data_IF_667512381288
#
_entry.id   IF_667512381288
#
_cell.length_a   1.000
_cell.length_b   1.000
_cell.length_c   1.000
_cell.angle_alpha   90.00
_cell.angle_beta   90.00
_cell.angle_gamma   90.00
#
_symmetry.space_group_name_H-M   'P 1'
#
loop_
_entity.id
_entity.type
_entity.pdbx_description
1 polymer ?
#
# COMPACT_ATOMS: atom_id res chain seq x y z
N UNK A 1 -62.63 -39.38 -78.89
CA UNK A 1 -61.84 -38.38 -78.76
C UNK A 1 -60.54 -38.52 -77.42
N UNK A 2 -59.12 -38.44 -77.78
CA UNK A 2 -57.99 -38.43 -76.79
C UNK A 2 -58.00 -37.09 -76.38
N UNK A 3 -57.69 -36.99 -74.84
CA UNK A 3 -56.65 -36.56 -74.28
C UNK A 3 -56.45 -35.44 -73.16
N UNK A 4 -56.12 -35.86 -71.70
CA UNK A 4 -55.18 -35.14 -71.09
C UNK A 4 -55.69 -34.65 -69.70
N UNK A 5 -55.63 -34.72 -68.52
CA UNK A 5 -54.04 -35.06 -67.96
C UNK A 5 -54.43 -34.34 -66.81
N UNK A 6 -54.16 -34.75 -65.52
CA UNK A 6 -53.95 -34.23 -64.22
C UNK A 6 -53.90 -32.62 -63.72
N UNK A 7 -54.41 -32.00 -62.76
CA UNK A 7 -53.89 -31.34 -61.92
C UNK A 7 -54.48 -30.97 -60.52
N UNK A 8 -54.59 -31.71 -59.43
CA UNK A 8 -53.91 -30.69 -58.30
C UNK A 8 -54.45 -30.05 -57.29
N UNK A 9 -54.55 -30.15 -55.81
CA UNK A 9 -55.63 -29.64 -54.92
C UNK A 9 -55.97 -28.42 -54.43
N UNK A 10 -56.64 -28.03 -53.85
CA UNK A 10 -56.76 -26.42 -53.20
C UNK A 10 -56.95 -26.43 -51.96
N UNK A 11 -56.25 -26.01 -50.99
CA UNK A 11 -56.26 -24.99 -49.90
C UNK A 11 -56.98 -25.34 -49.10
N UNK A 12 -56.82 -25.86 -47.67
CA UNK A 12 -57.01 -25.02 -46.11
C UNK A 12 -56.19 -25.04 -45.14
N UNK A 13 -55.61 -23.84 -44.94
CA UNK A 13 -54.81 -23.26 -43.84
C UNK A 13 -55.94 -23.03 -42.87
N UNK A 14 -54.48 -23.38 -41.41
CA UNK A 14 -54.89 -22.79 -39.73
C UNK A 14 -56.08 -24.49 -39.46
N UNK A 15 -54.92 -24.89 -38.29
CA UNK A 15 -54.51 -23.91 -37.10
C UNK A 15 -53.49 -24.95 -36.22
N UNK A 16 -52.41 -24.59 -35.49
CA UNK A 16 -52.44 -25.26 -34.34
C UNK A 16 -51.14 -26.66 -34.28
N UNK A 17 -50.53 -27.00 -33.45
CA UNK A 17 -49.24 -26.04 -32.84
C UNK A 17 -47.93 -26.90 -32.58
N UNK A 18 -46.43 -26.15 -32.69
CA UNK A 18 -45.02 -26.05 -31.99
C UNK A 18 -43.85 -26.72 -32.99
N UNK A 19 -43.09 -26.35 -33.08
CA UNK A 19 -42.17 -25.42 -32.19
C UNK A 19 -42.28 -24.16 -32.69
N UNK A 20 -42.77 -22.68 -32.24
CA UNK A 20 -41.86 -21.20 -32.09
C UNK A 20 -40.52 -21.63 -31.56
N UNK A 21 -39.33 -21.71 -32.41
CA UNK A 21 -37.97 -21.13 -31.76
C UNK A 21 -38.07 -19.83 -31.28
N UNK A 22 -38.97 -20.35 -29.48
CA UNK A 22 -38.89 -19.10 -28.92
C UNK A 22 -37.24 -17.94 -28.85
N UNK A 23 -36.99 -17.16 -29.47
CA UNK A 23 -35.59 -16.14 -29.24
C UNK A 23 -36.17 -15.85 -27.77
N UNK A 24 -35.81 -16.50 -27.07
CA UNK A 24 -35.04 -15.74 -25.44
C UNK A 24 -34.27 -15.90 -25.49
N UNK A 25 -33.28 -14.43 -25.84
CA UNK A 25 -32.07 -14.05 -25.50
C UNK A 25 -32.18 -13.76 -23.72
N UNK A 26 -32.39 -15.22 -23.46
CA UNK A 26 -32.57 -15.14 -21.40
C UNK A 26 -31.85 -14.45 -21.37
N UNK A 27 -32.18 -13.28 -20.53
CA UNK A 27 -31.27 -12.44 -19.90
C UNK A 27 -30.45 -12.34 -18.75
N UNK A 28 -30.95 -14.30 -18.27
CA UNK A 28 -30.05 -14.51 -17.09
C UNK A 28 -28.72 -14.79 -17.36
N UNK A 29 -28.07 -14.35 -17.80
CA UNK A 29 -26.61 -14.60 -18.02
C UNK A 29 -26.40 -12.80 -17.77
N UNK A 30 -26.93 -11.80 -18.45
CA UNK A 30 -26.51 -10.39 -17.64
C UNK A 30 -26.97 -10.60 -16.27
N UNK A 31 -28.10 -10.96 -15.99
CA UNK A 31 -28.69 -10.52 -14.59
C UNK A 31 -27.57 -11.38 -13.77
N UNK A 32 -26.82 -12.52 -13.70
CA UNK A 32 -25.34 -13.06 -13.19
C UNK A 32 -24.53 -12.50 -12.64
N UNK A 33 -24.21 -11.32 -13.70
CA UNK A 33 -22.81 -10.19 -13.72
C UNK A 33 -23.26 -9.23 -13.28
N UNK A 34 -24.76 -8.59 -12.88
CA UNK A 34 -25.30 -7.37 -12.57
C UNK A 34 -24.67 -7.52 -11.27
N UNK A 35 -24.09 -6.12 -10.85
CA UNK A 35 -23.61 -5.75 -9.74
C UNK A 35 -22.40 -6.71 -9.07
N UNK A 36 -21.87 -7.30 -9.96
CA UNK A 36 -20.66 -7.56 -9.94
C UNK A 36 -19.21 -6.96 -9.92
N UNK A 37 -17.77 -6.58 -9.18
CA UNK A 37 -16.95 -5.97 -8.89
C UNK A 37 -15.85 -6.64 -8.92
N UNK A 38 -14.61 -6.43 -10.16
CA UNK A 38 -13.57 -7.38 -9.91
C UNK A 38 -12.37 -6.14 -9.69
N UNK A 39 -11.33 -6.65 -9.13
CA UNK A 39 -10.17 -5.52 -9.21
C UNK A 39 -8.87 -6.74 -9.27
N UNK A 40 -7.71 -6.27 -9.96
CA UNK A 40 -6.67 -6.73 -10.73
C UNK A 40 -5.46 -5.51 -10.16
N UNK A 41 -4.68 -5.81 -9.69
CA UNK A 41 -3.51 -5.23 -9.00
C UNK A 41 -2.22 -6.32 -9.95
N UNK A 42 -1.42 -5.11 -10.84
CA UNK A 42 -0.28 -6.00 -11.35
C UNK A 42 0.87 -6.28 -10.33
N UNK A 43 1.07 -6.15 -9.40
CA UNK A 43 1.66 -6.48 -8.14
C UNK A 43 1.30 -6.45 -6.82
N UNK A 44 1.59 -7.41 -5.96
CA UNK A 44 1.36 -7.49 -4.53
C UNK A 44 3.05 -7.21 -3.91
N UNK A 45 3.16 -6.46 -4.34
CA UNK A 45 5.30 -5.99 -3.85
C UNK A 45 4.53 -4.61 -2.61
N UNK A 46 4.30 -5.56 -1.21
CA UNK A 46 3.79 -4.20 -0.50
C UNK A 46 5.80 -3.72 -0.52
N UNK A 47 5.35 -2.31 -1.03
CA UNK A 47 6.58 -1.33 -0.61
C UNK A 47 6.28 -0.52 0.69
N UNK A 48 7.32 -1.33 1.42
CA UNK A 48 7.08 -0.54 2.66
C UNK A 48 8.68 -1.04 2.82
N UNK A 49 9.38 0.42 2.61
CA UNK A 49 11.34 0.41 3.27
C UNK A 49 11.55 0.46 4.57
N UNK A 50 11.70 -0.84 5.22
CA UNK A 50 12.18 -0.43 6.55
C UNK A 50 13.47 0.35 7.34
N UNK A 51 13.83 1.02 6.12
CA UNK A 51 15.61 1.15 6.35
C UNK A 51 15.62 2.42 6.98
N UNK A 52 14.89 3.12 8.20
CA UNK A 52 14.97 4.22 8.76
C UNK A 52 15.71 3.90 10.35
N UNK A 53 17.31 3.64 10.43
CA UNK A 53 17.63 3.40 11.87
C UNK A 53 17.51 4.62 12.50
N UNK A 54 16.84 4.76 13.75
CA UNK A 54 17.40 6.10 14.55
C UNK A 54 18.68 5.70 15.39
N UNK A 55 18.66 7.26 15.42
CA UNK A 55 19.73 7.22 16.43
C UNK A 55 20.07 8.23 17.15
N UNK A 56 19.90 8.26 18.81
CA UNK A 56 19.92 8.88 19.70
C UNK A 56 20.96 8.36 21.44
N UNK A 57 22.00 9.14 20.80
CA UNK A 57 22.74 9.34 22.64
C UNK A 57 21.94 9.94 23.90
N UNK A 58 20.98 10.66 23.66
CA UNK A 58 20.20 11.79 24.66
C UNK A 58 19.50 11.06 25.77
N UNK A 59 19.28 9.73 25.71
CA UNK A 59 19.22 8.64 27.21
C UNK A 59 19.95 8.41 27.76
N UNK A 60 21.34 8.56 27.40
CA UNK A 60 22.54 8.78 28.37
C UNK A 60 22.64 10.00 29.23
N UNK A 61 21.80 11.20 28.94
CA UNK A 61 21.96 12.36 29.17
C UNK A 61 20.39 12.61 30.47
N UNK A 62 19.58 11.84 29.82
CA UNK A 62 18.59 12.17 30.17
C UNK A 62 18.21 11.02 31.70
N UNK A 63 18.93 10.10 31.72
CA UNK A 63 18.95 9.19 32.37
C UNK A 63 19.50 9.59 33.41
N UNK A 64 20.80 10.41 33.29
CA UNK A 64 22.08 11.25 34.46
C UNK A 64 20.73 12.15 35.05
N UNK A 65 20.18 13.02 34.23
CA UNK A 65 19.57 14.34 35.12
C UNK A 65 18.42 13.37 35.36
N UNK A 66 17.65 12.53 35.67
CA UNK A 66 16.78 12.00 36.01
C UNK A 66 17.44 11.35 37.49
N UNK A 67 18.44 10.40 37.55
CA UNK A 67 19.05 10.07 38.64
C UNK A 67 19.65 11.16 39.22
N UNK A 68 20.20 12.21 38.93
CA UNK A 68 21.05 12.99 39.56
C UNK A 68 20.49 14.51 39.19
N UNK A 69 19.28 15.15 39.65
CA UNK A 69 18.84 16.49 39.28
C UNK A 69 19.85 17.82 39.52
N UNK A 70 20.36 17.86 40.53
CA UNK A 70 21.19 18.29 41.37
C UNK A 70 22.61 18.87 40.59
N UNK A 71 22.63 18.06 39.47
CA UNK A 71 24.29 17.94 38.76
C UNK A 71 24.05 19.15 38.21
N UNK A 72 25.00 20.31 38.21
CA UNK A 72 25.55 21.65 37.30
C UNK A 72 25.95 21.17 36.19
N UNK A 73 24.41 21.90 34.78
CA UNK A 73 25.93 21.89 33.80
C UNK A 73 25.01 23.17 32.96
N UNK A 74 25.89 23.30 31.80
CA UNK A 74 25.30 24.24 30.83
C UNK A 74 24.77 23.91 29.25
N UNK A 75 23.94 23.93 28.75
CA UNK A 75 23.84 23.81 27.47
C UNK A 75 24.22 24.76 26.40
N UNK A 76 24.83 24.04 25.91
CA UNK A 76 25.73 25.40 24.52
C UNK A 76 25.41 24.66 22.63
N UNK A 77 25.06 25.10 22.15
CA UNK A 77 24.91 24.92 20.82
C UNK A 77 23.66 23.95 20.44
N UNK A 78 22.75 24.81 21.08
CA UNK A 78 21.50 23.58 20.80
C UNK A 78 20.67 23.67 19.66
N UNK A 79 20.59 22.96 18.91
CA UNK A 79 19.74 23.30 17.26
C UNK A 79 19.11 22.24 17.01
N UNK A 80 17.59 22.34 16.90
CA UNK A 80 17.14 21.40 16.23
C UNK A 80 16.72 21.81 14.26
N UNK A 81 16.66 20.41 13.42
CA UNK A 81 16.89 20.68 12.18
C UNK A 81 15.68 19.49 11.67
N UNK A 82 14.93 20.10 10.94
CA UNK A 82 14.00 19.27 10.39
C UNK A 82 14.99 19.13 8.28
N UNK A 83 14.47 17.83 8.12
CA UNK A 83 14.77 17.80 6.44
C UNK A 83 13.72 17.02 6.06
N UNK A 84 13.30 16.96 5.00
CA UNK A 84 12.24 16.76 4.23
C UNK A 84 12.76 15.61 2.91
N UNK A 85 11.99 14.57 2.81
CA UNK A 85 12.34 13.93 1.33
C UNK A 85 11.37 13.00 1.30
N UNK A 86 11.41 13.02 -0.32
CA UNK A 86 10.30 11.81 -0.92
C UNK A 86 11.57 10.47 -1.58
N UNK A 87 10.84 9.52 -1.23
CA UNK A 87 11.50 8.13 -2.09
C UNK A 87 10.59 7.45 -3.11
N UNK A 88 10.71 7.39 -4.15
CA UNK A 88 10.01 6.25 -5.27
C UNK A 88 9.96 5.34 -4.99
N UNK A 89 9.41 4.49 -3.96
CA UNK A 89 9.24 2.84 -3.64
C UNK A 89 9.32 2.31 -4.96
N UNK A 90 8.39 2.66 -5.92
CA UNK A 90 8.35 2.21 -7.37
C UNK A 90 9.65 1.72 -7.71
N UNK A 91 10.57 2.76 -8.26
CA UNK A 91 12.36 2.81 -8.45
C UNK A 91 12.79 1.79 -7.44
N UNK A 92 12.53 2.65 -6.59
CA UNK A 92 14.04 1.69 -5.18
C UNK A 92 13.52 0.11 -5.38
N UNK A 93 12.33 -0.36 -5.82
CA UNK A 93 12.05 -2.07 -5.84
C UNK A 93 12.35 -2.35 -7.91
N UNK A 94 12.78 -1.40 -8.22
CA UNK A 94 13.49 -1.95 -9.81
C UNK A 94 12.15 -1.90 -10.75
N UNK A 95 11.08 -1.13 -10.50
CA UNK A 95 9.82 -0.64 -11.47
C UNK A 95 9.30 0.24 -11.48
N UNK A 96 8.69 0.67 -12.76
CA UNK A 96 8.61 2.41 -12.75
C UNK A 96 6.92 2.71 -11.58
N UNK A 97 5.77 1.64 -11.96
CA UNK A 97 4.50 1.98 -11.43
C UNK A 97 3.78 0.34 -11.27
N UNK A 98 2.84 0.84 -10.55
CA UNK A 98 1.50 -0.57 -10.35
C UNK A 98 0.61 -0.17 -11.36
N UNK A 99 -0.31 -0.98 -12.11
CA UNK A 99 -1.49 -0.89 -12.78
C UNK A 99 -2.80 -1.14 -11.65
N UNK A 100 -3.40 -0.84 -11.72
CA UNK A 100 -4.91 -1.21 -10.95
C UNK A 100 -5.82 -1.42 -11.57
N UNK A 101 -6.58 -2.38 -12.20
CA UNK A 101 -7.72 -2.38 -13.24
C UNK A 101 -9.04 -2.75 -12.21
N UNK A 102 -9.94 -2.23 -12.44
CA UNK A 102 -11.23 -3.41 -12.15
C UNK A 102 -12.20 -2.82 -13.19
N UNK A 103 -13.48 -3.34 -13.05
CA UNK A 103 -14.51 -3.58 -13.70
C UNK A 103 -15.95 -4.15 -12.85
N UNK A 104 -16.57 -3.15 -13.52
CA UNK A 104 -17.85 -3.21 -12.74
C UNK A 104 -19.08 -3.37 -13.80
N UNK A 105 -19.93 -4.58 -12.98
CA UNK A 105 -21.22 -4.89 -14.21
C UNK A 105 -22.26 -4.15 -13.98
N UNK A 106 -23.02 -3.43 -14.96
CA UNK A 106 -24.61 -2.84 -14.44
C UNK A 106 -25.26 -2.54 -15.62
N UNK A 107 -26.37 -3.25 -15.50
CA UNK A 107 -27.20 -2.72 -16.87
C UNK A 107 -27.18 -3.19 -18.19
N UNK A 108 -26.38 -4.18 -18.02
CA UNK A 108 -26.00 -4.68 -19.52
C UNK A 108 -24.41 -3.92 -19.78
N UNK A 109 -24.33 -2.71 -19.30
CA UNK A 109 -22.40 -2.35 -19.08
C UNK A 109 -21.25 -3.09 -18.49
N UNK A 110 -20.19 -2.48 -18.75
CA UNK A 110 -19.40 -3.64 -18.07
C UNK A 110 -18.03 -1.44 -17.87
N UNK A 111 -17.82 -1.30 -16.55
CA UNK A 111 -17.09 -0.42 -16.46
C UNK A 111 -16.08 -0.63 -15.83
N UNK A 112 -14.75 -0.46 -16.81
CA UNK A 112 -13.53 -0.77 -16.43
C UNK A 112 -13.36 0.11 -16.18
N UNK A 113 -12.01 0.69 -15.30
CA UNK A 113 -11.80 1.62 -14.30
C UNK A 113 -10.05 1.05 -14.58
N UNK A 114 -9.04 1.77 -14.92
CA UNK A 114 -7.53 1.93 -15.11
C UNK A 114 -7.16 3.13 -14.21
N UNK A 115 -6.06 2.24 -13.13
CA UNK A 115 -5.41 3.47 -12.00
C UNK A 115 -4.14 3.11 -12.79
N UNK A 116 -3.38 4.16 -12.83
CA UNK A 116 -1.39 3.60 -12.72
C UNK A 116 -0.82 4.86 -11.50
N UNK A 117 -0.13 3.68 -10.40
CA UNK A 117 0.17 4.34 -9.32
C UNK A 117 1.51 4.07 -8.98
N UNK A 118 1.95 5.01 -8.00
CA UNK A 118 3.30 4.94 -7.50
C UNK A 118 3.26 4.87 -5.99
N UNK A 119 4.01 4.03 -5.57
CA UNK A 119 4.03 4.40 -3.86
C UNK A 119 5.30 5.18 -3.33
N UNK A 120 4.72 6.93 -3.07
CA UNK A 120 5.97 7.30 -2.64
C UNK A 120 5.88 7.16 -0.50
N UNK A 121 7.16 6.73 -0.46
CA UNK A 121 7.14 7.47 1.14
C UNK A 121 7.92 8.59 0.84
N UNK A 122 6.88 9.60 2.40
CA UNK A 122 7.04 10.40 2.68
C UNK A 122 7.82 10.73 3.87
N UNK A 123 9.49 10.99 4.21
CA UNK A 123 10.38 10.77 4.83
C UNK A 123 10.34 12.05 5.70
N UNK A 124 10.58 12.68 6.82
CA UNK A 124 11.20 13.47 7.81
C UNK A 124 11.46 12.63 8.67
N UNK A 125 13.25 14.06 8.30
CA UNK A 125 14.28 13.13 9.49
C UNK A 125 14.19 14.55 10.52
N UNK A 126 14.19 14.05 11.60
CA UNK A 126 14.81 15.58 12.49
C UNK A 126 16.11 15.39 13.45
N UNK A 127 16.68 16.25 13.32
CA UNK A 127 18.04 15.95 13.96
C UNK A 127 18.09 16.82 15.13
N UNK A 128 18.51 16.64 16.25
CA UNK A 128 18.64 17.63 17.25
C UNK A 128 20.25 17.23 17.93
N UNK A 129 20.55 18.50 18.12
CA UNK A 129 21.96 18.26 18.70
C UNK A 129 22.24 19.81 20.04
N UNK A 130 23.12 19.33 20.81
CA UNK A 130 23.28 19.81 21.74
C UNK A 130 24.81 19.31 23.01
N UNK A 131 25.11 20.52 23.72
CA UNK A 131 26.81 20.07 24.15
C UNK A 131 26.09 20.51 25.23
N UNK A 132 26.06 19.78 26.46
CA UNK A 132 25.89 19.25 27.79
C UNK A 132 27.49 20.35 28.15
N UNK A 133 27.63 20.61 29.02
CA UNK A 133 29.06 21.20 29.54
C UNK A 133 29.08 21.11 30.97
N UNK A 134 29.27 20.16 31.37
CA UNK A 134 28.85 20.02 33.00
C UNK A 134 29.89 20.36 34.10
N UNK A 135 29.84 20.48 34.81
CA UNK A 135 30.65 21.52 35.98
C UNK A 135 31.32 20.41 36.78
N UNK A 136 32.51 20.30 37.40
CA UNK A 136 33.31 19.42 37.75
C UNK A 136 32.90 19.99 39.45
N UNK A 137 32.71 18.64 39.85
CA UNK A 137 32.50 18.60 41.24
C UNK A 137 32.12 16.76 41.64
N UNK A 138 31.47 16.73 43.03
CA UNK A 138 30.64 15.74 43.45
C UNK A 138 29.43 16.03 43.75
N UNK A 139 28.70 15.53 43.45
CA UNK A 139 26.72 15.87 43.45
C UNK A 139 26.63 14.20 43.80
N UNK A 140 25.05 13.84 44.35
CA UNK A 140 24.40 12.97 45.07
C UNK A 140 23.46 12.70 44.05
N UNK A 141 23.36 11.52 43.02
CA UNK A 141 22.24 11.25 43.38
C UNK A 141 21.53 10.04 43.46
N UNK A 142 19.96 9.88 43.13
CA UNK A 142 19.14 8.60 44.13
C UNK A 142 18.62 7.95 42.98
N UNK A 143 18.05 6.44 42.96
CA UNK A 143 17.35 5.79 42.53
C UNK A 143 15.78 5.67 43.20
N UNK A 144 14.62 6.44 42.94
CA UNK A 144 13.37 6.36 43.15
C UNK A 144 13.32 7.12 44.37
N UNK A 145 14.17 7.94 44.95
CA UNK A 145 14.30 8.44 46.29
C UNK A 145 14.46 8.31 47.32
N UNK A 146 14.56 6.56 47.24
CA UNK A 146 15.11 5.98 48.80
C UNK A 146 16.67 5.07 48.64
N UNK A 147 17.07 5.54 47.70
CA UNK A 147 18.68 4.97 47.78
C UNK A 147 19.48 6.03 47.21
N UNK A 148 20.95 6.50 47.88
CA UNK A 148 21.58 7.87 47.26
C UNK A 148 22.61 7.03 47.13
N UNK A 149 23.77 7.28 46.22
CA UNK A 149 24.76 7.51 45.53
C UNK A 149 26.00 8.45 45.10
N UNK A 150 27.01 8.49 45.51
CA UNK A 150 27.99 9.76 44.50
C UNK A 150 28.08 9.60 43.25
N UNK A 151 28.27 10.59 42.65
CA UNK A 151 27.74 11.50 40.84
C UNK A 151 29.42 12.33 41.53
N UNK A 152 30.40 11.73 40.27
CA UNK A 152 31.74 12.57 40.27
C UNK A 152 32.01 13.25 39.07
N UNK A 153 31.88 14.19 39.07
CA UNK A 153 32.07 15.05 37.44
C UNK A 153 33.35 15.08 37.42
N UNK A 154 34.14 14.38 35.68
CA UNK A 154 35.98 14.82 35.77
C UNK A 154 36.01 15.16 34.30
N UNK A 155 37.17 15.63 33.72
CA UNK A 155 36.87 15.90 32.56
C UNK A 155 36.28 15.13 31.49
N UNK A 156 37.01 13.77 31.66
CA UNK A 156 36.59 12.58 30.37
C UNK A 156 35.04 12.24 31.07
N UNK A 157 34.74 12.31 32.31
CA UNK A 157 33.51 11.55 32.25
C UNK A 157 32.65 11.74 33.59
N UNK A 158 31.34 11.71 33.83
CA UNK A 158 30.26 11.61 34.70
C UNK A 158 30.58 10.20 35.10
N UNK A 159 30.88 9.98 36.57
CA UNK A 159 30.70 8.93 37.07
C UNK A 159 30.00 8.34 38.49
N UNK A 160 29.31 7.02 37.99
CA UNK A 160 28.61 7.10 39.53
C UNK A 160 29.10 5.77 40.38
N UNK A 161 29.09 5.78 41.82
CA UNK A 161 29.74 5.04 42.41
C UNK A 161 29.17 3.98 42.90
N UNK A 162 29.77 2.93 42.96
CA UNK A 162 29.01 1.53 42.98
C UNK A 162 29.42 0.81 43.94
N UNK A 163 29.13 -0.33 44.43
CA UNK A 163 29.82 -1.07 45.52
C UNK A 163 31.47 -2.07 45.20
N UNK A 164 31.30 -2.26 43.63
CA UNK A 164 32.10 -2.39 42.55
C UNK A 164 33.61 -1.42 42.61
N UNK A 165 33.61 -0.38 42.56
CA UNK A 165 34.15 1.12 42.26
C UNK A 165 32.67 1.70 41.47
N UNK A 166 33.74 2.65 40.72
CA UNK A 166 33.18 4.17 39.70
C UNK A 166 32.76 3.44 38.72
N UNK A 167 31.40 3.73 38.05
CA UNK A 167 31.09 3.18 36.80
C UNK A 167 30.69 4.70 36.09
N UNK A 168 31.33 4.83 34.68
CA UNK A 168 30.75 5.83 33.82
C UNK A 168 29.58 5.84 33.61
N UNK A 169 28.90 6.66 33.89
CA UNK A 169 28.09 6.97 33.05
C UNK A 169 27.56 8.05 31.81
N UNK A 170 28.27 8.77 31.78
CA UNK A 170 28.50 9.94 30.55
C UNK A 170 29.92 10.09 30.25
N UNK A 171 30.60 9.29 28.82
CA UNK A 171 31.35 9.84 28.97
C UNK A 171 32.03 11.35 27.86
N UNK A 172 32.92 12.42 28.61
CA UNK A 172 33.00 13.26 28.05
C UNK A 172 34.39 13.64 27.14
N UNK A 173 34.16 14.56 26.36
CA UNK A 173 35.32 15.14 25.56
C UNK A 173 36.88 15.31 25.93
N UNK A 174 36.97 15.22 27.71
CA UNK A 174 38.56 16.35 27.91
C UNK A 174 38.19 17.61 29.07
N UNK A 175 36.95 17.95 28.22
CA UNK A 175 36.58 19.60 28.30
C UNK A 175 35.39 19.53 28.95
N UNK A 176 34.77 18.38 29.92
CA UNK A 176 33.41 18.18 30.37
C UNK A 176 32.22 18.34 29.47
N UNK A 177 32.59 18.59 28.08
CA UNK A 177 31.62 18.33 27.35
C UNK A 177 30.86 16.81 27.07
N UNK A 178 29.65 16.61 26.33
CA UNK A 178 28.81 15.77 26.28
C UNK A 178 28.23 15.51 25.05
N UNK A 179 28.25 15.72 23.43
CA UNK A 179 27.77 15.96 22.39
C UNK A 179 26.45 15.00 22.21
N UNK A 180 25.21 15.42 22.55
CA UNK A 180 23.93 15.28 22.27
C UNK A 180 23.80 15.01 20.51
N UNK A 181 23.25 14.03 20.11
CA UNK A 181 23.14 13.54 18.70
C UNK A 181 21.87 12.93 18.58
N UNK A 182 20.61 13.49 18.55
CA UNK A 182 19.30 12.68 18.29
C UNK A 182 19.21 12.70 16.66
N UNK A 183 18.85 11.80 16.20
CA UNK A 183 18.19 11.85 14.50
C UNK A 183 17.14 10.61 14.78
N UNK A 184 15.84 11.13 14.20
CA UNK A 184 14.81 10.06 13.94
C UNK A 184 14.20 10.40 12.86
N UNK A 185 13.11 9.09 12.47
CA UNK A 185 12.86 9.43 11.26
C UNK A 185 11.33 9.28 11.67
N UNK A 186 10.43 9.78 10.85
CA UNK A 186 9.33 9.53 10.37
C UNK A 186 8.84 9.32 8.86
N UNK A 187 8.03 8.17 9.15
CA UNK A 187 8.04 8.07 7.43
C UNK A 187 6.22 7.40 7.47
N UNK A 188 5.49 7.93 5.99
CA UNK A 188 4.80 7.39 5.62
C UNK A 188 4.62 7.13 3.97
N UNK A 189 4.20 5.74 3.90
CA UNK A 189 3.75 5.60 2.46
C UNK A 189 2.53 5.82 2.01
N UNK A 190 2.61 6.46 0.87
CA UNK A 190 1.35 7.09 0.29
C UNK A 190 1.47 6.55 -1.14
N UNK A 191 0.07 6.27 -1.46
CA UNK A 191 -0.22 5.71 -3.07
C UNK A 191 -0.74 7.05 -3.37
N UNK A 192 0.50 7.43 -4.61
CA UNK A 192 -0.03 8.52 -5.25
C UNK A 192 -0.55 7.94 -7.02
N UNK A 193 -1.33 8.57 -7.51
CA UNK A 193 -2.06 8.41 -8.46
C UNK A 193 -1.43 9.29 -9.54
N UNK A 194 -1.03 8.34 -10.72
CA UNK A 194 -0.28 9.13 -12.02
C UNK A 194 -0.77 9.45 -13.23
N UNK A 195 -1.93 8.37 -13.55
CA UNK A 195 -2.82 8.23 -14.82
C UNK A 195 -4.20 7.69 -14.11
N UNK A 196 -5.10 7.75 -14.85
CA UNK A 196 -6.50 7.00 -14.34
C UNK A 196 -7.58 7.30 -15.73
N UNK A 197 -8.28 6.25 -16.08
CA UNK A 197 -8.84 6.06 -17.36
C UNK A 197 -9.96 5.19 -16.76
N UNK A 198 -11.46 5.87 -16.95
CA UNK A 198 -12.67 5.08 -16.73
C UNK A 198 -13.67 4.85 -18.10
N UNK A 199 -13.93 3.55 -18.78
CA UNK A 199 -14.11 3.36 -20.06
C UNK A 199 -16.05 2.61 -19.31
N UNK A 200 -16.88 2.80 -20.66
CA UNK A 200 -18.11 2.29 -20.46
C UNK A 200 -17.74 0.90 -21.14
N UNK A 201 -18.04 0.17 -21.24
CA UNK A 201 -17.53 -1.22 -22.17
C UNK A 201 -19.52 -1.60 -21.80
N UNK A 202 -19.67 -2.11 -23.40
CA UNK A 202 -21.16 -3.09 -23.40
C UNK A 202 -20.34 -4.59 -23.05
N UNK A 203 -21.25 -5.62 -22.63
CA UNK A 203 -20.75 -7.01 -22.83
C UNK A 203 -22.30 -7.79 -23.65
N UNK A 204 -21.82 -8.78 -24.33
CA UNK A 204 -22.82 -9.83 -24.72
C UNK A 204 -22.24 -11.41 -24.40
N UNK A 205 -22.88 -11.78 -24.39
CA UNK A 205 -22.67 -13.60 -24.28
C UNK A 205 -23.01 -14.40 -25.53
N UNK A 206 -22.13 -15.37 -25.60
CA UNK A 206 -22.25 -16.51 -26.81
C UNK A 206 -21.88 -17.65 -26.46
N UNK A 207 -22.82 -18.28 -25.83
CA UNK A 207 -22.75 -20.02 -25.24
C UNK A 207 -21.87 -19.45 -23.80
N UNK A 208 -20.81 -20.40 -23.96
CA UNK A 208 -19.99 -20.55 -22.96
C UNK A 208 -19.01 -19.31 -22.79
N UNK A 209 -18.98 -18.13 -23.84
CA UNK A 209 -18.50 -17.09 -24.24
C UNK A 209 -18.94 -15.84 -23.66
N UNK A 210 -18.24 -15.05 -23.24
CA UNK A 210 -18.18 -13.09 -22.67
C UNK A 210 -17.30 -12.96 -23.62
N UNK A 211 -18.11 -11.53 -24.45
CA UNK A 211 -17.58 -10.96 -24.87
C UNK A 211 -17.70 -9.23 -24.53
N UNK A 212 -17.11 -8.60 -23.94
CA UNK A 212 -16.45 -7.37 -23.42
C UNK A 212 -15.95 -6.03 -24.88
N UNK A 213 -16.97 -5.45 -25.00
CA UNK A 213 -16.50 -4.46 -26.22
C UNK A 213 -16.89 -3.06 -26.25
N UNK A 214 -16.61 -2.30 -26.80
CA UNK A 214 -16.35 -0.70 -26.88
C UNK A 214 -16.63 -0.22 -28.22
N UNK A 215 -16.81 -0.77 -29.15
CA UNK A 215 -16.61 -0.72 -30.78
C UNK A 215 -15.74 -0.28 -31.53
N UNK A 216 -14.43 -0.69 -30.77
CA UNK A 216 -12.55 -0.41 -31.45
C UNK A 216 -11.56 -1.33 -30.82
N UNK A 217 -12.22 -1.90 -29.28
CA UNK A 217 -11.65 -3.24 -28.42
C UNK A 217 -12.56 -4.15 -28.67
N UNK A 218 -12.38 -5.29 -28.58
CA UNK A 218 -12.64 -6.77 -27.90
C UNK A 218 -11.67 -7.64 -27.17
N UNK A 219 -12.38 -7.29 -25.78
CA UNK A 219 -12.04 -8.70 -25.03
C UNK A 219 -12.86 -9.98 -25.16
N UNK A 220 -11.93 -10.97 -25.20
CA UNK A 220 -12.47 -11.99 -25.55
C UNK A 220 -12.97 -13.11 -24.25
N UNK A 221 -13.44 -13.66 -23.43
CA UNK A 221 -13.34 -14.47 -22.41
C UNK A 221 -14.25 -15.82 -22.34
N UNK A 222 -13.77 -16.80 -22.04
CA UNK A 222 -14.30 -17.83 -22.11
C UNK A 222 -14.69 -17.75 -20.72
N UNK A 223 -16.10 -18.95 -20.42
CA UNK A 223 -17.24 -19.40 -19.39
C UNK A 223 -17.30 -20.70 -18.78
N UNK A 224 -17.35 -20.82 -17.59
CA UNK A 224 -17.46 -22.54 -17.43
C UNK A 224 -18.90 -22.54 -16.03
N UNK A 225 -19.00 -23.65 -15.65
CA UNK A 225 -20.13 -23.35 -14.55
C UNK A 225 -19.70 -23.42 -13.19
N UNK A 226 -18.41 -23.27 -12.90
CA UNK A 226 -17.69 -22.96 -11.91
C UNK A 226 -17.32 -21.09 -12.15
N UNK A 227 -16.55 -21.37 -12.92
CA UNK A 227 -15.30 -20.22 -13.34
C UNK A 227 -15.36 -19.55 -14.38
N UNK A 228 -15.24 -18.33 -15.10
CA UNK A 228 -14.92 -17.29 -15.90
C UNK A 228 -13.88 -16.79 -15.96
N UNK A 229 -12.97 -17.37 -17.11
CA UNK A 229 -11.91 -16.78 -17.26
C UNK A 229 -11.89 -15.78 -18.38
N UNK A 230 -11.35 -14.17 -18.32
CA UNK A 230 -11.18 -13.26 -19.38
C UNK A 230 -9.90 -13.04 -20.16
N UNK A 231 -9.73 -13.06 -21.01
CA UNK A 231 -8.13 -12.79 -21.86
C UNK A 231 -8.71 -11.06 -22.43
N UNK A 232 -8.04 -10.14 -21.73
CA UNK A 232 -7.70 -9.13 -21.63
C UNK A 232 -6.48 -9.03 -22.49
N UNK A 233 -7.26 -8.74 -24.18
CA UNK A 233 -6.03 -7.61 -25.25
C UNK A 233 -5.92 -6.34 -24.94
N UNK A 234 -5.76 -6.11 -23.79
CA UNK A 234 -5.08 -4.64 -23.61
C UNK A 234 -3.36 -4.85 -24.20
N UNK A 235 -2.81 -3.51 -24.39
CA UNK A 235 -1.38 -3.43 -24.74
C UNK A 235 -0.50 -4.50 -23.80
N UNK A 236 -1.14 -5.38 -23.16
CA UNK A 236 -0.48 -6.52 -22.55
C UNK A 236 -1.44 -7.70 -22.44
N UNK A 237 -1.39 -8.58 -23.16
CA UNK A 237 -2.40 -9.87 -23.17
C UNK A 237 -2.12 -10.70 -21.64
N UNK A 238 -3.30 -11.08 -21.49
CA UNK A 238 -3.68 -10.92 -19.11
C UNK A 238 -4.64 -11.75 -19.81
N UNK A 239 -4.50 -13.23 -18.63
CA UNK A 239 -6.18 -14.03 -18.39
C UNK A 239 -5.99 -13.81 -17.12
N UNK A 240 -7.52 -13.94 -16.68
CA UNK A 240 -8.23 -13.45 -15.76
C UNK A 240 -9.00 -14.75 -15.01
N UNK A 241 -9.14 -16.01 -14.14
CA UNK A 241 -10.04 -16.23 -13.48
C UNK A 241 -11.26 -16.13 -12.60
N UNK A 242 -12.49 -16.33 -12.72
CA UNK A 242 -13.44 -15.37 -11.73
C UNK A 242 -14.87 -16.59 -11.22
N UNK A 243 -14.56 -16.63 -9.98
CA UNK A 243 -15.23 -17.61 -9.44
C UNK A 243 -16.83 -17.22 -9.47
N UNK A 244 -18.09 -18.14 -9.67
CA UNK A 244 -19.26 -18.08 -10.16
C UNK A 244 -19.93 -17.17 -8.62
N UNK A 245 -20.69 -16.49 -8.44
CA UNK A 245 -21.87 -16.26 -7.30
C UNK A 245 -22.39 -17.53 -7.20
N UNK A 246 -22.62 -18.05 -5.95
CA UNK A 246 -23.29 -18.98 -5.82
C UNK A 246 -25.17 -18.51 -5.14
#
# INVERSE_FOLDING_TARGET
MKKVLLILPMLVALFFIGCSSDDYKDNKEINLLNGTKWSYTTSTFNHIQKEFEDKENKSNVEYLLRICPSINYTIEDYNIGEEKFKINLCEHYGHSRHEKDSLSFYDQKCYYEYRSIEYIQDVTKTTETATYKFKEGNYIGSFGGSSYFGVTVKSYGVYRSTIGGDVVVIPLDGNYCYNMSSVKYCSEVLEQEIDSDTKILYYDFDKDNISIFDGSYDIKGSYSDYYMNLNFNLPYERSVMLPKKQ
#
